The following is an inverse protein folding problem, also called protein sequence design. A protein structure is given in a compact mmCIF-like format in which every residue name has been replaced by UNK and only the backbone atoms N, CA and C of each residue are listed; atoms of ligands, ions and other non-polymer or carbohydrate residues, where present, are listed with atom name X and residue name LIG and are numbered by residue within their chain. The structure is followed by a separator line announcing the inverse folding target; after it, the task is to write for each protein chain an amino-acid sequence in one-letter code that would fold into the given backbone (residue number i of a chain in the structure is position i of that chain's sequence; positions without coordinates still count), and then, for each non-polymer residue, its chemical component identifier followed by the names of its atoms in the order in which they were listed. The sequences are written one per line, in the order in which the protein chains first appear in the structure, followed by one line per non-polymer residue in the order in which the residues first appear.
data_IF_079838518898
#
_entry.id   IF_079838518898
#
_cell.length_a   1.000
_cell.length_b   1.000
_cell.length_c   1.000
_cell.angle_alpha   90.00
_cell.angle_beta   90.00
_cell.angle_gamma   90.00
#
_symmetry.space_group_name_H-M   'P 1'
#
loop_
_entity.id
_entity.type
_entity.pdbx_description
1 polymer ?
#
# COMPACT_ATOMS: atom_id res chain seq x y z
N UNK A 1 41.80 -45.19 10.15
CA UNK A 1 40.60 -44.26 10.94
C UNK A 1 40.39 -43.55 9.49
N UNK A 2 39.35 -43.84 9.18
CA UNK A 2 38.93 -43.12 7.37
C UNK A 2 38.35 -41.27 7.85
N UNK A 3 38.91 -40.82 7.00
CA UNK A 3 38.72 -39.04 7.59
C UNK A 3 36.83 -38.82 7.48
N UNK A 4 36.47 -38.43 8.39
CA UNK A 4 35.33 -37.86 8.00
C UNK A 4 35.13 -36.84 7.13
N UNK A 5 34.06 -36.94 6.11
CA UNK A 5 33.78 -36.02 4.57
C UNK A 5 33.10 -34.99 6.13
N UNK A 6 33.72 -33.92 6.02
CA UNK A 6 32.99 -32.73 6.23
C UNK A 6 31.82 -32.31 5.21
N UNK A 7 30.13 -32.93 5.71
CA UNK A 7 29.04 -32.22 4.83
C UNK A 7 29.37 -30.53 4.81
N UNK A 8 29.46 -30.18 3.67
CA UNK A 8 29.01 -28.57 3.67
C UNK A 8 27.90 -28.27 3.57
N UNK A 9 26.96 -27.88 4.26
CA UNK A 9 25.73 -27.69 4.24
C UNK A 9 26.06 -26.18 3.76
N UNK A 10 26.04 -26.05 2.72
CA UNK A 10 25.67 -24.72 1.65
C UNK A 10 24.27 -24.43 2.49
N UNK A 11 24.36 -22.31 2.84
CA UNK A 11 23.47 -21.72 3.38
C UNK A 11 22.63 -21.97 2.69
N UNK A 12 20.86 -22.06 2.55
CA UNK A 12 20.31 -21.68 1.64
C UNK A 12 20.06 -20.24 1.35
N UNK A 13 20.81 -19.70 0.52
CA UNK A 13 21.07 -18.36 -0.23
C UNK A 13 19.71 -17.75 0.13
N UNK A 14 19.46 -17.11 0.70
CA UNK A 14 18.73 -15.69 0.95
C UNK A 14 18.51 -15.28 -0.57
N UNK A 15 17.01 -15.34 -0.87
CA UNK A 15 16.86 -14.88 -2.16
C UNK A 15 17.14 -13.14 -2.11
N UNK A 16 17.80 -12.43 -2.58
CA UNK A 16 18.11 -11.26 -2.54
C UNK A 16 17.32 -10.60 -3.54
N UNK A 17 16.04 -9.76 -3.03
CA UNK A 17 14.94 -9.26 -3.73
C UNK A 17 16.10 -7.78 -3.95
N UNK A 18 15.90 -7.85 -5.83
CA UNK A 18 15.90 -6.76 -6.21
C UNK A 18 16.10 -5.07 -5.81
N UNK A 19 14.55 -4.63 -5.06
CA UNK A 19 13.65 -4.39 -5.01
C UNK A 19 12.88 -4.70 -3.07
N UNK A 20 12.78 -3.52 -2.04
CA UNK A 20 12.10 -3.56 -0.93
C UNK A 20 10.96 -2.65 -1.38
N UNK A 21 9.89 -2.94 -1.34
CA UNK A 21 8.93 -1.29 -0.72
C UNK A 21 8.50 -1.74 0.83
N UNK A 22 8.83 -0.58 1.77
CA UNK A 22 8.73 -0.75 3.11
C UNK A 22 7.31 0.28 2.39
N UNK A 23 5.82 -0.47 3.40
CA UNK A 23 5.06 0.45 3.75
C UNK A 23 4.34 0.39 4.90
N UNK A 24 3.90 1.66 5.68
CA UNK A 24 3.25 1.83 6.38
C UNK A 24 1.84 2.54 6.51
N UNK A 25 0.75 1.23 6.97
CA UNK A 25 -0.37 1.72 6.96
C UNK A 25 -1.30 2.01 7.76
N UNK A 26 -2.57 2.77 7.72
CA UNK A 26 -3.51 2.90 8.58
C UNK A 26 -4.12 1.34 9.12
N UNK A 27 -4.61 0.56 8.77
CA UNK A 27 -5.13 -0.32 8.41
C UNK A 27 -4.52 -1.42 9.38
N UNK A 28 -5.28 -2.38 10.01
CA UNK A 28 -4.57 -3.63 10.63
C UNK A 28 -5.05 -4.79 10.20
N UNK A 29 -6.36 -4.95 8.97
CA UNK A 29 -6.13 -5.64 7.93
C UNK A 29 -6.25 -5.61 6.40
N UNK A 30 -6.70 -4.94 5.98
CA UNK A 30 -7.48 -4.78 4.56
C UNK A 30 -6.39 -4.18 4.11
N UNK A 31 -5.09 -3.53 4.12
CA UNK A 31 -4.32 -2.93 3.30
C UNK A 31 -2.80 -3.83 3.70
N UNK A 32 -2.75 -4.59 4.73
CA UNK A 32 -1.60 -5.24 4.91
C UNK A 32 -2.09 -7.39 3.90
N UNK A 33 -3.38 -7.19 3.71
CA UNK A 33 -3.87 -8.39 2.89
C UNK A 33 -3.91 -8.05 1.42
N UNK A 34 -3.78 -6.69 0.97
CA UNK A 34 -3.71 -6.35 0.12
C UNK A 34 -2.32 -6.44 -0.32
N UNK A 35 -1.52 -5.88 0.22
CA UNK A 35 -0.24 -5.94 -0.16
C UNK A 35 0.50 -6.62 0.27
N UNK A 36 -0.10 -7.51 0.42
CA UNK A 36 0.35 -9.00 1.02
C UNK A 36 0.60 -9.99 -0.75
N UNK A 37 -0.23 -9.64 -1.18
CA UNK A 37 -0.77 -10.28 -2.78
C UNK A 37 0.65 -10.13 -3.39
N UNK A 38 1.56 -9.14 -3.59
CA UNK A 38 2.37 -8.76 -4.08
C UNK A 38 3.68 -9.76 -3.75
N UNK A 39 3.97 -10.18 -2.91
CA UNK A 39 4.64 -11.48 -2.38
C UNK A 39 4.92 -12.39 -2.67
N UNK A 40 4.64 -13.37 -3.90
CA UNK A 40 5.02 -14.06 -4.31
C UNK A 40 6.69 -14.62 -4.54
N UNK A 41 6.59 -15.96 -4.77
CA UNK A 41 7.03 -16.68 -4.13
C UNK A 41 8.44 -16.36 -5.22
N UNK A 42 8.16 -16.10 -6.44
CA UNK A 42 8.87 -16.02 -7.90
C UNK A 42 8.70 -14.18 -8.14
N UNK A 43 8.52 -13.57 -7.26
CA UNK A 43 8.69 -12.09 -6.81
C UNK A 43 10.02 -11.66 -7.01
N UNK A 44 10.71 -10.86 -7.58
CA UNK A 44 11.90 -10.12 -7.63
C UNK A 44 11.78 -8.83 -6.21
N UNK A 45 10.29 -8.34 -6.07
CA UNK A 45 10.17 -7.17 -5.35
C UNK A 45 9.39 -7.69 -3.61
N UNK A 46 9.95 -7.22 -3.21
CA UNK A 46 9.41 -7.61 -1.75
C UNK A 46 8.27 -6.54 -1.01
N UNK A 47 7.52 -6.87 -0.56
CA UNK A 47 7.32 -5.63 0.51
C UNK A 47 7.19 -5.91 1.63
N UNK A 48 7.22 -5.10 2.44
CA UNK A 48 7.58 -4.86 4.07
C UNK A 48 6.23 -4.51 4.52
N UNK A 49 5.09 -4.49 5.08
CA UNK A 49 3.80 -3.79 5.22
C UNK A 49 3.88 -3.59 7.02
N UNK A 50 3.92 -2.92 7.47
CA UNK A 50 3.89 -2.18 8.68
C UNK A 50 2.20 -1.93 9.12
N UNK A 51 1.69 -2.37 9.52
CA UNK A 51 0.86 -3.06 10.22
C UNK A 51 0.22 -1.68 11.02
N UNK A 52 -0.94 -1.30 10.86
CA UNK A 52 -1.30 -0.20 11.57
C UNK A 52 -1.90 -0.82 13.55
N UNK A 53 -2.03 -0.32 13.99
CA UNK A 53 -2.82 -0.44 15.56
C UNK A 53 -3.60 0.33 15.67
N UNK A 54 -4.19 -0.07 17.15
CA UNK A 54 -5.56 0.66 17.83
C UNK A 54 -5.22 1.91 17.66
N UNK A 55 -4.05 3.05 18.05
CA UNK A 55 -3.86 4.47 17.48
C UNK A 55 -3.18 4.33 15.81
N UNK A 56 -4.26 4.54 14.61
CA UNK A 56 -3.68 4.77 13.69
C UNK A 56 -3.75 6.28 12.76
N UNK A 57 -3.93 6.77 13.78
CA UNK A 57 -3.75 8.35 13.34
C UNK A 57 -2.85 8.72 12.01
N UNK A 58 -2.48 9.40 10.96
CA UNK A 58 -1.39 9.72 10.66
C UNK A 58 0.02 10.28 10.87
N UNK A 59 -0.19 10.92 12.07
CA UNK A 59 1.18 10.75 12.90
C UNK A 59 1.64 9.65 13.40
N UNK A 60 0.97 9.06 13.89
CA UNK A 60 1.28 7.19 14.28
C UNK A 60 1.57 6.19 13.03
N UNK A 61 1.13 6.86 11.90
CA UNK A 61 1.58 5.74 10.78
C UNK A 61 3.19 6.49 10.08
N UNK A 62 3.24 7.84 10.19
CA UNK A 62 4.64 8.62 10.04
C UNK A 62 5.48 8.05 11.20
N UNK A 63 5.27 8.09 12.84
CA UNK A 63 6.31 7.36 13.42
C UNK A 63 6.66 6.42 13.50
N UNK A 64 5.87 5.30 13.47
CA UNK A 64 6.06 3.35 12.82
C UNK A 64 6.77 3.35 11.68
N UNK A 65 6.86 4.24 10.75
CA UNK A 65 7.72 4.58 9.36
C UNK A 65 9.04 4.92 9.73
N UNK A 66 8.86 6.14 10.70
CA UNK A 66 10.54 6.77 10.94
C UNK A 66 11.13 5.77 12.17
N UNK A 67 10.40 5.13 12.92
CA UNK A 67 10.76 4.03 14.11
C UNK A 67 11.69 2.99 13.01
N UNK A 68 10.93 2.41 12.30
CA UNK A 68 11.44 1.09 11.11
C UNK A 68 12.83 2.08 10.42
N UNK A 69 12.55 2.83 9.69
CA UNK A 69 13.80 3.56 9.05
C UNK A 69 14.99 3.73 10.06
N UNK A 70 14.49 4.02 10.97
CA UNK A 70 16.12 3.95 12.35
C UNK A 70 16.32 3.16 12.75
N UNK A 71 16.24 1.49 12.09
CA UNK A 71 16.33 0.21 12.41
C UNK A 71 17.27 -0.01 11.52
N UNK A 72 16.37 0.00 10.49
CA UNK A 72 16.53 -0.83 9.15
C UNK A 72 17.17 0.37 7.95
N UNK A 73 18.34 0.56 7.37
CA UNK A 73 18.42 1.45 6.47
C UNK A 73 18.08 1.28 5.02
N UNK A 74 17.16 1.88 4.33
CA UNK A 74 17.35 1.51 3.06
C UNK A 74 18.21 1.21 1.74
N UNK A 75 18.58 0.45 0.95
CA UNK A 75 19.09 0.68 -0.23
C UNK A 75 18.65 2.02 -1.35
N UNK A 76 19.16 2.56 -1.89
CA UNK A 76 18.90 3.44 -3.16
C UNK A 76 17.99 3.53 -4.16
N UNK A 77 17.58 1.70 -4.36
CA UNK A 77 16.73 0.84 -4.69
C UNK A 77 15.21 0.90 -4.31
N UNK A 78 15.42 0.79 -2.98
CA UNK A 78 13.96 0.50 -2.31
C UNK A 78 13.02 1.59 -2.02
N UNK A 79 12.09 1.60 -1.74
CA UNK A 79 11.49 2.59 -1.56
C UNK A 79 10.34 2.48 -0.23
N UNK A 80 10.25 3.72 0.68
CA UNK A 80 9.30 3.58 1.70
C UNK A 80 8.23 4.44 1.31
N UNK A 81 7.06 4.07 1.52
CA UNK A 81 5.38 4.57 1.61
C UNK A 81 4.26 4.69 2.67
N UNK A 82 3.74 5.67 3.00
CA UNK A 82 2.75 5.85 3.79
C UNK A 82 1.42 5.77 2.43
N UNK A 83 0.51 5.07 3.52
CA UNK A 83 -0.22 4.61 3.26
C UNK A 83 -1.88 4.89 4.09
N UNK A 84 -2.92 6.03 3.54
CA UNK A 84 -3.99 6.56 4.62
C UNK A 84 -4.89 7.05 4.32
N UNK A 85 -5.94 6.89 4.77
CA UNK A 85 -7.49 7.57 4.36
C UNK A 85 -7.35 9.15 4.42
N UNK A 86 -8.22 9.61 3.90
CA UNK A 86 -8.25 10.70 4.00
C UNK A 86 -9.47 11.13 5.17
N UNK A 87 -10.56 10.27 5.24
CA UNK A 87 -11.63 10.17 6.64
C UNK A 87 -11.63 11.24 7.07
N UNK A 88 -11.10 11.74 8.43
CA UNK A 88 -11.72 12.66 9.08
C UNK A 88 -10.64 13.75 9.74
N UNK A 89 -9.53 13.09 9.11
CA UNK A 89 -8.04 14.03 8.97
C UNK A 89 -7.95 15.31 8.64
N UNK A 90 -7.28 16.02 9.52
CA UNK A 90 -7.05 17.73 9.15
C UNK A 90 -6.18 17.93 7.53
N UNK A 91 -6.36 18.53 7.05
CA UNK A 91 -5.33 19.28 6.00
C UNK A 91 -3.48 18.78 6.70
N UNK A 92 -3.59 19.75 7.80
CA UNK A 92 -2.06 20.13 8.70
C UNK A 92 -1.76 18.60 8.99
N UNK A 93 -2.54 17.48 9.17
CA UNK A 93 -1.84 16.33 9.62
C UNK A 93 -1.73 15.82 8.02
N UNK A 94 -2.43 15.78 7.41
CA UNK A 94 -1.83 14.96 6.09
C UNK A 94 -0.51 15.62 5.33
N UNK A 95 -0.12 16.69 5.18
CA UNK A 95 0.42 17.64 4.86
C UNK A 95 2.19 16.95 5.74
N UNK A 96 2.46 17.11 6.86
CA UNK A 96 3.25 16.33 7.39
C UNK A 96 4.01 14.84 6.78
N UNK A 97 2.32 14.23 6.45
CA UNK A 97 2.88 13.01 5.83
C UNK A 97 3.49 13.17 4.22
N UNK A 98 2.86 14.40 3.61
CA UNK A 98 3.58 14.53 2.05
C UNK A 98 5.04 15.35 2.44
N UNK A 99 4.97 16.20 3.38
CA UNK A 99 6.29 16.82 3.47
C UNK A 99 7.41 15.81 3.58
N UNK A 100 7.02 14.73 4.49
CA UNK A 100 7.91 13.49 4.47
C UNK A 100 8.22 13.00 3.42
N UNK A 101 7.45 13.03 2.90
CA UNK A 101 7.40 12.08 0.90
C UNK A 101 8.00 12.76 -0.11
N UNK A 102 8.43 14.13 0.29
CA UNK A 102 8.94 14.83 -0.23
C UNK A 102 10.82 15.06 -0.34
N UNK A 103 10.75 14.73 0.97
CA UNK A 103 12.10 14.56 1.91
C UNK A 103 13.33 13.83 1.26
N UNK A 104 12.66 12.74 0.47
CA UNK A 104 13.99 11.80 -0.36
C UNK A 104 12.86 11.53 -1.37
N UNK A 105 13.54 11.37 -2.69
CA UNK A 105 12.98 10.74 -3.89
C UNK A 105 12.86 9.40 -3.92
N UNK A 106 12.93 8.54 -2.97
CA UNK A 106 12.59 6.96 -2.77
C UNK A 106 11.48 6.94 -1.52
N UNK A 107 11.12 7.82 -1.56
CA UNK A 107 10.03 8.12 -0.36
C UNK A 107 8.54 8.63 -1.24
N UNK A 108 7.05 7.88 -0.57
CA UNK A 108 6.32 8.03 -1.09
C UNK A 108 4.91 8.33 0.01
N UNK A 109 3.72 9.06 -0.88
CA UNK A 109 2.98 9.64 0.13
C UNK A 109 1.17 8.91 -0.75
N UNK A 110 0.45 7.82 -0.54
CA UNK A 110 -0.68 7.57 -0.97
C UNK A 110 -1.35 8.01 -0.09
N UNK A 111 -2.72 8.16 -0.41
CA UNK A 111 -3.86 8.67 0.24
C UNK A 111 -5.42 8.05 -0.82
N UNK A 112 -6.49 7.72 -0.69
CA UNK A 112 -8.05 7.46 -0.33
C UNK A 112 -8.76 8.36 0.02
N UNK A 113 -9.31 8.75 -0.96
CA UNK A 113 -10.34 9.79 -0.32
C UNK A 113 -11.87 9.39 -0.78
N UNK A 114 -12.68 8.76 -0.22
CA UNK A 114 -12.50 8.76 1.40
C UNK A 114 -12.26 7.70 2.23
N UNK A 115 -11.68 6.76 1.60
CA UNK A 115 -10.96 5.42 1.94
C UNK A 115 -10.42 4.35 1.05
N UNK A 116 -9.48 3.73 1.41
CA UNK A 116 -8.92 2.57 1.15
C UNK A 116 -9.55 1.70 0.02
N UNK A 117 -10.79 1.22 0.96
CA UNK A 117 -11.86 0.72 0.00
C UNK A 117 -12.27 1.56 -1.14
N UNK A 118 -12.20 2.65 -1.48
CA UNK A 118 -12.12 3.44 -2.83
C UNK A 118 -11.08 2.78 -3.73
N UNK A 119 -9.68 2.17 -3.08
CA UNK A 119 -9.03 2.14 -4.45
C UNK A 119 -9.11 0.54 -4.63
N UNK A 120 -9.94 -0.21 -3.69
CA UNK A 120 -10.37 -1.71 -3.67
C UNK A 120 -11.64 -1.58 -5.29
N UNK A 121 -12.32 -0.77 -4.61
CA UNK A 121 -13.55 -0.47 -5.34
C UNK A 121 -13.04 -0.36 -6.90
N UNK A 122 -12.02 0.41 -7.23
CA UNK A 122 -11.45 0.78 -8.93
C UNK A 122 -11.18 -0.72 -9.41
N UNK A 123 -10.92 -1.88 -8.39
CA UNK A 123 -10.47 -3.20 -9.35
C UNK A 123 -11.72 -3.81 -9.69
N UNK A 124 -13.03 -2.74 -9.78
CA UNK A 124 -14.21 -4.27 -10.14
C UNK A 124 -15.23 -2.99 -10.90
N UNK A 125 -14.83 -1.52 -10.72
CA UNK A 125 -16.11 -0.54 -11.35
C UNK A 125 -15.24 0.99 -11.68
N UNK A 126 -15.69 1.26 -11.79
CA UNK A 126 -14.96 2.90 -12.36
C UNK A 126 -14.91 3.96 -11.30
N UNK A 127 -15.76 3.62 -10.18
CA UNK A 127 -15.61 4.39 -8.90
C UNK A 127 -16.54 5.46 -9.24
N UNK A 128 -17.48 6.31 -10.39
CA UNK A 128 -18.34 7.42 -10.49
C UNK A 128 -19.04 7.53 -9.38
N UNK A 129 -19.33 8.49 -9.29
CA UNK A 129 -20.36 9.18 -8.25
C UNK A 129 -20.49 8.56 -6.60
N UNK A 130 -19.35 8.84 -6.23
CA UNK A 130 -18.97 8.52 -4.73
C UNK A 130 -19.56 9.19 -4.06
N UNK A 131 -20.56 8.75 -3.00
CA UNK A 131 -21.35 10.10 -2.43
C UNK A 131 -20.37 9.90 -0.77
N UNK A 132 -20.18 8.89 -0.37
CA UNK A 132 -19.66 8.64 1.36
C UNK A 132 -18.69 7.64 1.38
N UNK A 133 -18.24 7.56 2.42
CA UNK A 133 -17.76 6.32 2.88
C UNK A 133 -18.40 5.43 3.20
N UNK A 134 -19.70 5.52 3.44
CA UNK A 134 -20.55 4.41 3.40
C UNK A 134 -21.07 4.11 2.16
N UNK A 135 -21.11 4.66 1.08
CA UNK A 135 -21.44 4.29 -0.25
C UNK A 135 -20.43 3.26 -0.96
N UNK A 136 -18.75 4.13 -0.49
CA UNK A 136 -18.27 3.27 -1.33
C UNK A 136 -17.85 1.59 -0.88
N UNK A 137 -18.23 1.71 1.03
CA UNK A 137 -18.45 0.28 1.46
C UNK A 137 -19.34 -0.95 0.98
N UNK A 138 -20.71 -0.51 0.32
CA UNK A 138 -21.91 -0.76 -0.09
C UNK A 138 -21.73 -1.33 -1.13
N UNK A 139 -20.89 -0.26 -2.24
CA UNK A 139 -20.52 -0.64 -3.26
C UNK A 139 -19.42 -1.72 -3.41
N UNK A 140 -18.96 -1.78 -2.89
CA UNK A 140 -17.58 -2.68 -2.63
C UNK A 140 -18.11 -4.27 -2.07
N UNK A 141 -18.72 -3.94 -1.15
CA UNK A 141 -19.99 -5.59 -0.46
C UNK A 141 -20.46 -6.42 -1.99
N UNK A 142 -20.73 -5.07 -2.69
CA UNK A 142 -21.78 -5.41 -4.47
C UNK A 142 -20.69 -7.01 -4.54
N UNK A 143 -19.66 -6.32 -4.98
CA UNK A 143 -18.38 -7.54 -5.35
C UNK A 143 -17.67 -8.73 -4.76
N UNK A 144 -17.43 -8.29 -3.79
CA UNK A 144 -16.98 -8.71 -2.33
C UNK A 144 -18.24 -9.29 -1.41
N UNK A 145 -19.00 -10.45 -1.55
CA UNK A 145 -19.72 -10.43 -0.96
C UNK A 145 -19.43 -11.05 0.23
N UNK A 146 -19.81 -10.86 2.06
CA UNK A 146 -18.90 -11.06 2.93
C UNK A 146 -17.66 -10.34 3.16
N UNK A 147 -17.18 -9.64 2.58
CA UNK A 147 -16.25 -8.50 2.98
C UNK A 147 -16.46 -7.57 3.98
N UNK A 148 -15.39 -8.14 5.38
CA UNK A 148 -15.82 -7.74 6.86
C UNK A 148 -14.12 -7.94 7.00
N UNK A 149 -13.56 -6.45 6.45
CA UNK A 149 -12.15 -5.79 6.40
C UNK A 149 -10.97 -7.12 5.84
N UNK A 150 -11.45 -7.88 5.31
CA UNK A 150 -10.64 -9.33 4.80
C UNK A 150 -10.91 -8.99 2.96
N UNK A 151 -9.66 -9.37 2.17
CA UNK A 151 -9.49 -9.42 0.93
C UNK A 151 -9.51 -10.51 0.92
N UNK A 152 -10.27 -11.49 -0.20
CA UNK A 152 -9.83 -12.46 -0.83
C UNK A 152 -8.99 -12.68 -2.45
N UNK A 153 -7.84 -12.67 -1.75
CA UNK A 153 -6.79 -12.46 -2.94
C UNK A 153 -7.48 -13.15 -4.42
N UNK A 154 -7.92 -14.27 -4.56
CA UNK A 154 -8.00 -14.52 -5.69
C UNK A 154 -8.93 -13.27 -6.61
N UNK A 155 -9.34 -13.00 -6.04
CA UNK A 155 -10.78 -11.98 -6.38
C UNK A 155 -9.59 -10.22 -7.11
N UNK A 156 -8.80 -10.18 -6.68
CA UNK A 156 -7.58 -9.66 -7.03
C UNK A 156 -6.72 -9.77 -7.76
N UNK A 157 -6.80 -10.13 -9.38
CA UNK A 157 -6.17 -10.67 -10.50
C UNK A 157 -5.09 -9.52 -11.00
N UNK A 158 -4.20 -9.84 -12.02
CA UNK A 158 -3.49 -8.57 -12.54
C UNK A 158 -3.94 -7.64 -13.57
N UNK A 159 -5.18 -8.33 -14.32
CA UNK A 159 -5.86 -7.70 -15.14
C UNK A 159 -6.67 -6.03 -14.35
N UNK A 160 -7.28 -6.97 -13.12
CA UNK A 160 -8.29 -5.96 -11.94
C UNK A 160 -7.22 -4.82 -11.46
N UNK A 161 -5.72 -5.28 -11.06
CA UNK A 161 -4.85 -3.98 -10.62
C UNK A 161 -4.50 -3.26 -11.77
N UNK A 162 -4.17 -3.72 -13.30
CA UNK A 162 -3.97 -2.77 -14.33
C UNK A 162 -5.44 -2.12 -14.58
N UNK A 163 -6.50 -2.24 -14.42
CA UNK A 163 -7.51 -1.62 -14.56
C UNK A 163 -7.70 -0.82 -13.37
N UNK A 164 -7.65 -1.01 -11.70
CA UNK A 164 -7.34 -0.04 -10.85
C UNK A 164 -6.29 0.92 -11.43
N UNK A 165 -5.33 0.79 -11.60
CA UNK A 165 -4.48 1.56 -11.91
C UNK A 165 -5.02 2.90 -13.04
N UNK A 166 -5.29 2.26 -14.25
CA UNK A 166 -6.00 2.95 -15.27
C UNK A 166 -6.89 3.76 -14.68
N UNK A 167 -8.17 3.06 -13.94
CA UNK A 167 -9.24 3.67 -13.57
C UNK A 167 -9.06 5.22 -12.55
N UNK A 168 -7.55 4.96 -11.52
CA UNK A 168 -7.36 5.61 -10.34
C UNK A 168 -6.55 6.67 -11.63
N UNK A 169 -5.96 6.72 -12.76
CA UNK A 169 -5.10 7.68 -13.20
C UNK A 169 -5.71 8.67 -14.28
N UNK A 170 -7.05 8.17 -14.54
CA UNK A 170 -7.78 8.77 -15.42
C UNK A 170 -8.73 9.82 -14.18
N UNK A 171 -8.62 9.42 -12.94
CA UNK A 171 -9.67 10.60 -12.10
C UNK A 171 -8.72 11.30 -11.61
N UNK A 172 -7.18 10.98 -11.38
CA UNK A 172 -6.21 11.93 -11.11
C UNK A 172 -5.93 12.80 -12.46
N UNK A 173 -6.32 13.20 -13.20
CA UNK A 173 -6.43 14.00 -13.88
C UNK A 173 -6.73 15.57 -14.10
N UNK A 174 -6.00 16.64 -14.13
CA UNK A 174 -4.45 16.42 -13.92
C UNK A 174 -3.92 15.93 -12.65
N UNK A 175 -2.98 15.55 -12.77
CA UNK A 175 -2.29 14.71 -11.42
C UNK A 175 -2.53 16.14 -10.46
N UNK A 176 -2.89 15.46 -9.24
CA UNK A 176 -2.72 16.50 -7.93
C UNK A 176 -1.22 16.32 -7.53
N UNK A 177 -0.82 17.49 -6.60
CA UNK A 177 0.10 17.90 -6.40
C UNK A 177 0.67 17.34 -5.26
N UNK A 178 -0.39 17.13 -4.59
CA UNK A 178 -0.24 16.28 -2.85
C UNK A 178 -1.00 15.40 -2.93
N UNK A 179 -2.47 15.11 -2.65
CA UNK A 179 -3.85 14.51 -2.18
C UNK A 179 -5.26 14.44 -2.94
N UNK A 180 -5.92 13.69 -3.48
CA UNK A 180 -7.24 14.09 -3.89
C UNK A 180 -7.89 14.84 -2.58
N UNK A 181 -8.54 15.66 -3.42
CA UNK A 181 -8.95 16.97 -2.30
C UNK A 181 -10.75 16.38 -1.71
N UNK A 182 -11.27 15.84 -3.57
CA UNK A 182 -13.06 15.65 -3.99
C UNK A 182 -13.16 14.05 -3.54
N UNK A 183 -14.29 13.77 -3.48
CA UNK A 183 -14.55 12.51 -3.24
C UNK A 183 -14.22 11.39 -4.31
N UNK A 184 -14.09 10.33 -4.23
CA UNK A 184 -13.63 9.20 -5.33
C UNK A 184 -12.40 9.37 -5.99
N UNK A 185 -10.86 9.92 -5.11
CA UNK A 185 -9.83 10.10 -6.00
C UNK A 185 -8.95 8.73 -4.88
N UNK A 186 -8.02 8.78 -5.47
CA UNK A 186 -6.84 7.89 -4.91
C UNK A 186 -5.60 8.17 -5.21
N UNK A 187 -4.57 7.90 -4.70
CA UNK A 187 -3.13 8.39 -5.36
C UNK A 187 -2.57 6.34 -5.00
N UNK A 188 -3.00 5.46 -4.41
CA UNK A 188 -2.40 4.46 -4.22
C UNK A 188 -1.41 3.87 -5.66
N UNK A 189 -2.15 4.02 -6.49
CA UNK A 189 -1.96 3.90 -7.83
C UNK A 189 -0.43 4.07 -8.24
N UNK A 190 -0.49 5.11 -7.38
CA UNK A 190 1.33 5.59 -7.97
C UNK A 190 2.03 4.89 -6.97
N UNK A 191 2.12 4.21 -5.78
CA UNK A 191 2.25 2.88 -5.35
C UNK A 191 2.55 1.71 -5.95
N UNK A 192 1.30 1.04 -6.34
CA UNK A 192 1.45 0.06 -7.06
C UNK A 192 1.67 -0.35 -8.23
N UNK A 193 1.47 1.19 -8.99
CA UNK A 193 2.65 0.77 -10.41
C UNK A 193 4.27 0.46 -10.14
N UNK A 194 4.43 1.07 -9.20
CA UNK A 194 6.19 0.60 -9.04
C UNK A 194 6.15 -0.57 -8.55
N UNK A 195 5.46 -1.38 -7.95
CA UNK A 195 5.47 -2.97 -7.38
C UNK A 195 4.74 -4.00 -8.64
#
# INVERSE_FOLDING_TARGET
MPPKRRRFQRPLGERRYRKLFVIAVEGVKTEPQYFAIFNDQQSVIRVNCLKGSHDSSPPQVLKRMEDHLRQEELRSSDEAWLVVDKDQWTDEQLDQLHAWAQARDNYGFALSNPKFEYWLLLHFEDGTGIASSRDCSDRLKRHLPGYDKGIDARKITRDRIDEAIRRARLRDNPPCADWPRALGGTTVYKLVENI
#
